data_IF_985070132586
#
_entry.id   IF_985070132586
#
_cell.length_a   1.000
_cell.length_b   1.000
_cell.length_c   1.000
_cell.angle_alpha   90.00
_cell.angle_beta   90.00
_cell.angle_gamma   90.00
#
_symmetry.space_group_name_H-M   'P 1'
#
loop_
_entity.id
_entity.type
_entity.pdbx_description
1 polymer ?
#
# COMPACT_ATOMS: atom_id res chain seq x y z
N UNK A 1 30.96 -55.32 -3.61
CA UNK A 1 30.74 -54.62 -3.27
C UNK A 1 30.39 -52.98 -3.49
N UNK A 2 29.02 -52.61 -3.69
CA UNK A 2 29.31 -51.20 -4.37
C UNK A 2 27.31 -50.90 -3.61
N UNK A 3 27.67 -50.47 -2.59
CA UNK A 3 26.37 -49.91 -2.20
C UNK A 3 26.12 -48.53 -2.78
N UNK A 4 25.09 -48.57 -3.85
CA UNK A 4 24.23 -47.18 -4.35
C UNK A 4 23.52 -46.35 -3.11
N UNK A 5 23.88 -45.38 -2.60
CA UNK A 5 23.48 -44.65 -1.48
C UNK A 5 22.65 -43.66 -2.44
N UNK A 6 21.39 -43.75 -2.01
CA UNK A 6 20.04 -43.06 -3.33
C UNK A 6 19.71 -41.92 -2.32
N UNK A 7 20.40 -40.86 -2.49
CA UNK A 7 19.73 -39.69 -1.29
C UNK A 7 18.96 -39.62 -1.70
N UNK A 8 17.33 -39.82 -1.42
CA UNK A 8 16.19 -39.15 -0.89
C UNK A 8 15.96 -37.82 -0.55
N UNK A 9 16.35 -36.63 -1.54
CA UNK A 9 16.11 -35.44 -1.05
C UNK A 9 14.42 -34.76 -0.72
N UNK A 10 14.39 -35.15 0.45
CA UNK A 10 13.07 -34.37 0.54
C UNK A 10 12.44 -32.99 0.33
N UNK A 11 11.98 -33.14 -0.91
CA UNK A 11 11.73 -31.13 -0.97
C UNK A 11 10.61 -31.18 -0.20
N UNK A 12 10.46 -30.19 0.48
CA UNK A 12 9.69 -29.68 1.97
C UNK A 12 9.00 -28.74 1.08
N UNK A 13 7.62 -29.25 1.02
CA UNK A 13 6.84 -28.36 0.03
C UNK A 13 6.58 -27.06 0.74
N UNK A 14 6.21 -25.47 0.65
CA UNK A 14 6.13 -24.80 1.25
C UNK A 14 4.85 -24.37 1.71
N UNK A 15 4.90 -24.11 3.25
CA UNK A 15 3.64 -24.17 3.97
C UNK A 15 2.41 -23.19 2.99
N UNK A 16 1.37 -23.55 3.04
CA UNK A 16 0.32 -22.28 2.77
C UNK A 16 0.22 -21.15 3.49
N UNK A 17 -0.26 -19.96 2.91
CA UNK A 17 -0.59 -18.81 3.85
C UNK A 17 -1.31 -19.52 4.92
N UNK A 18 -1.08 -18.77 5.87
CA UNK A 18 -2.20 -18.55 7.27
C UNK A 18 -3.09 -17.54 6.75
N UNK A 19 -4.45 -17.32 7.04
CA UNK A 19 -5.22 -15.82 6.71
C UNK A 19 -6.05 -16.16 7.96
N UNK A 20 -6.79 -14.66 8.14
CA UNK A 20 -7.33 -14.26 9.25
C UNK A 20 -7.97 -12.73 8.54
N UNK A 21 -8.93 -13.02 9.18
CA UNK A 21 -10.23 -11.63 8.67
C UNK A 21 -9.77 -10.77 10.21
N UNK A 22 -9.32 -9.70 9.75
CA UNK A 22 -9.15 -8.52 10.80
C UNK A 22 -10.66 -7.17 11.10
N UNK A 23 -11.01 -7.19 9.92
CA UNK A 23 -12.15 -5.97 9.99
C UNK A 23 -13.20 -7.10 8.79
N UNK A 24 -14.83 -6.95 9.37
CA UNK A 24 -15.28 -7.42 8.50
C UNK A 24 -16.77 -6.91 8.41
N UNK A 25 -16.93 -6.05 7.17
CA UNK A 25 -18.03 -5.13 6.70
C UNK A 25 -19.70 -5.83 7.69
N UNK A 26 -20.19 -4.44 8.39
CA UNK A 26 -21.40 -4.76 9.10
C UNK A 26 -20.74 -4.77 10.57
N UNK A 27 -19.74 -5.07 10.86
CA UNK A 27 -19.14 -5.36 12.42
C UNK A 27 -18.99 -3.87 13.07
N UNK A 28 -18.91 -3.55 14.09
CA UNK A 28 -18.89 -2.34 14.93
C UNK A 28 -19.16 -1.01 14.39
N UNK A 29 -20.20 -0.90 13.71
CA UNK A 29 -20.75 0.07 13.52
C UNK A 29 -20.73 0.67 12.10
N UNK A 30 -19.86 -0.28 11.65
CA UNK A 30 -19.14 0.36 10.38
C UNK A 30 -19.68 -0.34 8.77
N UNK A 31 -20.24 -0.11 7.61
CA UNK A 31 -20.74 -0.60 6.72
C UNK A 31 -19.84 -1.19 5.89
N UNK A 32 -18.46 -0.80 5.66
CA UNK A 32 -17.14 -1.32 5.13
C UNK A 32 -15.92 -1.06 5.45
N UNK A 33 -14.71 -2.13 5.53
CA UNK A 33 -13.52 -1.44 6.02
C UNK A 33 -12.70 -1.28 4.45
N UNK A 34 -11.74 -0.88 4.48
CA UNK A 34 -11.52 -0.29 2.78
C UNK A 34 -10.24 0.60 3.35
N UNK A 35 -8.86 0.65 2.39
CA UNK A 35 -8.23 1.00 2.13
C UNK A 35 -7.07 0.65 3.04
N UNK A 36 -6.51 -1.02 2.97
CA UNK A 36 -5.62 -1.08 4.40
C UNK A 36 -3.86 -0.98 4.22
N UNK A 37 -3.36 -0.49 4.82
CA UNK A 37 -2.25 -0.01 4.91
C UNK A 37 -1.47 -1.23 6.77
N UNK A 38 -0.53 -1.49 6.14
CA UNK A 38 0.21 -2.59 7.28
C UNK A 38 1.73 -2.17 7.37
N UNK A 39 1.66 -1.91 8.87
CA UNK A 39 3.28 -1.46 9.31
C UNK A 39 4.18 -2.81 9.99
N UNK A 40 5.16 -3.04 9.69
CA UNK A 40 5.74 -4.19 10.18
C UNK A 40 7.17 -3.63 11.19
N UNK A 41 7.41 -3.70 12.59
CA UNK A 41 8.46 -2.40 13.10
C UNK A 41 8.81 -3.51 14.11
N UNK A 42 10.02 -4.54 14.09
CA UNK A 42 10.42 -5.61 14.78
C UNK A 42 9.42 -6.69 14.53
N UNK A 43 8.76 -6.88 15.79
CA UNK A 43 8.17 -8.32 16.11
C UNK A 43 6.72 -7.41 16.23
N UNK A 44 6.30 -5.83 16.20
CA UNK A 44 4.89 -5.32 16.15
C UNK A 44 4.39 -5.51 14.95
N UNK A 45 3.35 -5.49 14.60
CA UNK A 45 2.68 -5.09 13.04
C UNK A 45 1.24 -3.91 13.68
N UNK A 46 1.32 -3.50 12.98
CA UNK A 46 0.00 -2.50 12.39
C UNK A 46 -0.45 -2.77 11.40
N UNK A 47 -1.93 -3.06 11.56
CA UNK A 47 -2.86 -3.11 10.29
C UNK A 47 -3.99 -2.14 10.43
N UNK A 48 -4.36 -1.06 9.64
CA UNK A 48 -4.71 -0.45 10.15
C UNK A 48 -5.60 0.13 8.48
N UNK A 49 -6.90 0.52 8.53
CA UNK A 49 -7.90 1.06 7.31
C UNK A 49 -8.52 1.98 7.59
N UNK A 50 -9.46 2.27 6.44
CA UNK A 50 -10.51 3.23 6.61
C UNK A 50 -12.05 2.39 6.98
N UNK A 51 -12.24 2.99 7.87
CA UNK A 51 -13.68 2.00 8.70
C UNK A 51 -14.57 3.42 8.14
N UNK A 52 -15.46 2.83 7.08
CA UNK A 52 -16.92 4.02 6.00
C UNK A 52 -18.04 3.09 7.30
N UNK A 53 -18.08 4.26 7.83
CA UNK A 53 -19.65 4.40 8.93
C UNK A 53 -20.90 4.06 7.80
N UNK A 54 -21.14 5.12 7.41
CA UNK A 54 -22.51 5.00 6.44
C UNK A 54 -23.21 4.71 5.14
N UNK A 55 -21.61 4.93 4.14
CA UNK A 55 -21.24 4.35 2.72
C UNK A 55 -20.32 3.15 2.86
N UNK A 56 -20.19 3.46 1.40
CA UNK A 56 -19.21 2.48 1.00
C UNK A 56 -17.88 3.50 0.11
N UNK A 57 -18.48 4.55 -0.18
CA UNK A 57 -17.97 5.64 -0.80
C UNK A 57 -16.72 6.51 -0.29
N UNK A 58 -15.93 7.01 -1.21
CA UNK A 58 -14.69 7.49 -1.08
C UNK A 58 -14.64 8.72 -0.34
N UNK A 59 -16.28 9.31 -0.03
CA UNK A 59 -16.72 10.12 0.58
C UNK A 59 -17.53 10.53 1.67
N UNK A 60 -17.78 8.85 2.05
CA UNK A 60 -18.21 8.55 3.67
C UNK A 60 -17.78 9.32 5.09
N UNK A 61 -18.88 9.07 5.70
CA UNK A 61 -18.24 9.30 7.03
C UNK A 61 -17.46 7.73 7.47
N UNK A 62 -15.90 8.39 7.44
CA UNK A 62 -14.77 7.64 7.69
C UNK A 62 -13.70 8.36 8.48
N UNK A 63 -13.90 7.09 9.48
CA UNK A 63 -13.00 6.75 10.70
C UNK A 63 -11.23 6.14 10.21
N UNK A 64 -10.41 6.38 10.63
CA UNK A 64 -9.27 5.55 10.88
C UNK A 64 -9.28 4.23 11.90
N UNK A 65 -9.19 3.24 11.99
CA UNK A 65 -9.03 2.06 12.54
C UNK A 65 -8.05 1.14 12.55
N UNK A 66 -7.58 0.75 13.60
CA UNK A 66 -6.17 -0.28 13.67
C UNK A 66 -6.72 -1.74 14.46
N UNK A 67 -5.98 -2.24 14.09
CA UNK A 67 -5.39 -3.63 15.16
C UNK A 67 -3.75 -3.68 15.17
N UNK A 68 -3.68 -4.17 16.31
CA UNK A 68 -1.80 -4.26 16.46
C UNK A 68 -1.44 -5.84 16.99
N UNK A 69 -0.24 -6.62 16.71
CA UNK A 69 -0.08 -7.56 16.95
C UNK A 69 1.43 -7.25 17.46
N UNK A 70 2.16 -8.21 18.76
CA UNK A 70 3.23 -8.05 19.31
C UNK A 70 4.08 -9.45 18.55
N UNK A 71 3.28 -10.05 18.36
CA UNK A 71 4.25 -11.75 17.77
C UNK A 71 3.70 -11.74 16.20
N UNK A 72 4.56 -10.94 15.75
CA UNK A 72 4.24 -11.00 13.68
C UNK A 72 3.21 -11.53 13.01
N UNK A 73 2.09 -10.80 13.91
CA UNK A 73 0.90 -10.60 13.25
C UNK A 73 -0.30 -12.03 13.53
N UNK A 74 0.07 -12.94 14.98
CA UNK A 74 -0.23 -14.16 14.72
C UNK A 74 -1.45 -14.29 15.53
N UNK A 75 -1.07 -13.05 16.63
CA UNK A 75 -2.86 -12.79 17.62
C UNK A 75 -2.87 -11.29 17.46
N UNK A 76 -3.75 -10.71 17.54
CA UNK A 76 -4.26 -9.61 17.44
C UNK A 76 -5.04 -8.77 18.49
N UNK A 77 -4.61 -7.57 18.97
CA UNK A 77 -5.62 -6.75 19.86
C UNK A 77 -6.85 -6.68 19.35
N UNK A 78 -7.88 -6.18 20.25
CA UNK A 78 -8.58 -6.25 19.76
C UNK A 78 -8.50 -3.99 18.96
N UNK A 79 -9.78 -4.34 17.93
CA UNK A 79 -9.89 -3.03 17.03
C UNK A 79 -9.96 -1.66 17.92
N UNK A 80 -9.40 -0.74 17.34
CA UNK A 80 -9.59 0.86 17.96
C UNK A 80 -9.62 1.24 16.89
N UNK A 81 -10.46 2.70 17.28
CA UNK A 81 -10.51 3.78 16.37
C UNK A 81 -8.96 4.72 16.60
N UNK A 82 -8.37 5.05 15.67
CA UNK A 82 -7.67 5.91 15.55
C UNK A 82 -8.05 7.73 15.52
N UNK A 83 -8.49 7.88 14.47
CA UNK A 83 -8.95 9.35 14.10
C UNK A 83 -10.32 8.83 13.75
N UNK A 84 -11.34 9.45 15.04
CA UNK A 84 -12.72 9.74 14.75
C UNK A 84 -13.40 10.62 13.90
N UNK A 85 -13.66 10.58 13.08
CA UNK A 85 -14.40 11.56 11.85
C UNK A 85 -15.08 12.90 12.08
N UNK A 86 -15.81 12.34 13.58
CA UNK A 86 -17.14 13.23 13.68
C UNK A 86 -18.39 12.99 12.63
N UNK A 87 -17.92 13.63 11.74
CA UNK A 87 -19.25 13.67 10.62
C UNK A 87 -17.89 14.25 9.16
N UNK A 88 -16.97 14.08 9.71
CA UNK A 88 -16.00 14.60 8.39
C UNK A 88 -15.46 13.35 7.48
N UNK A 89 -14.73 13.33 6.18
CA UNK A 89 -14.32 12.05 5.66
C UNK A 89 -12.25 11.54 6.09
N UNK A 90 -12.25 11.14 6.94
CA UNK A 90 -10.42 10.70 7.76
C UNK A 90 -10.28 9.70 6.28
N UNK A 91 -8.73 10.10 5.67
CA UNK A 91 -8.98 9.10 4.20
C UNK A 91 -7.16 8.98 4.63
N UNK A 92 -7.22 8.05 3.37
CA UNK A 92 -5.70 7.67 3.12
C UNK A 92 -4.74 7.79 3.96
N UNK A 93 -4.71 7.02 5.12
CA UNK A 93 -3.84 6.24 6.31
C UNK A 93 -2.67 6.01 5.39
N UNK A 94 -1.43 6.91 6.34
CA UNK A 94 -0.24 6.34 6.01
C UNK A 94 0.86 5.97 7.18
N UNK A 95 1.35 4.63 7.27
CA UNK A 95 2.06 4.76 8.51
C UNK A 95 3.68 4.45 8.03
N UNK A 96 4.90 4.98 8.72
CA UNK A 96 6.27 4.47 8.20
C UNK A 96 7.31 4.31 9.81
N UNK A 97 8.00 2.96 9.86
CA UNK A 97 8.96 2.68 10.49
C UNK A 97 9.58 3.32 10.98
N UNK A 98 9.68 4.11 12.00
CA UNK A 98 10.70 4.83 12.55
C UNK A 98 12.22 4.63 12.96
N UNK A 99 13.55 5.27 13.27
CA UNK A 99 14.57 4.64 13.41
C UNK A 99 14.59 3.45 14.54
N UNK A 100 13.81 3.97 16.10
CA UNK A 100 13.98 3.39 17.23
C UNK A 100 13.02 1.95 17.24
N UNK A 101 13.07 1.29 18.41
CA UNK A 101 11.84 0.14 18.03
C UNK A 101 11.02 0.90 18.61
N UNK A 102 9.80 0.72 18.16
CA UNK A 102 8.31 1.41 18.46
C UNK A 102 8.28 2.96 18.23
N UNK A 103 9.18 3.02 17.42
CA UNK A 103 8.91 4.79 16.74
C UNK A 103 7.93 4.30 15.08
N UNK A 104 6.36 4.94 15.20
CA UNK A 104 6.01 4.99 14.26
C UNK A 104 5.85 6.71 13.67
N UNK A 105 5.76 6.67 12.53
CA UNK A 105 5.52 8.09 12.08
C UNK A 105 3.62 7.98 11.37
N UNK A 106 2.72 8.34 11.33
CA UNK A 106 1.76 8.19 11.26
C UNK A 106 0.88 9.92 10.06
N UNK A 107 0.59 9.62 9.19
CA UNK A 107 -0.08 10.44 8.02
C UNK A 107 -1.40 9.83 8.12
N UNK A 108 -2.23 11.33 7.67
CA UNK A 108 -3.56 10.75 6.81
C UNK A 108 -3.96 12.14 6.80
N UNK A 109 -5.56 11.97 5.75
CA UNK A 109 -6.14 13.22 5.18
C UNK A 109 -7.33 13.07 6.17
N UNK A 110 -8.03 14.86 6.16
CA UNK A 110 -8.88 14.88 5.97
C UNK A 110 -9.69 16.05 4.69
N UNK A 111 -10.83 15.25 4.90
CA UNK A 111 -12.04 16.34 3.51
C UNK A 111 -10.91 16.11 2.10
N UNK A 112 -9.83 15.31 2.10
CA UNK A 112 -8.71 15.16 1.20
C UNK A 112 -8.33 16.80 0.82
N UNK A 113 -8.16 17.31 1.79
CA UNK A 113 -7.88 18.94 1.54
C UNK A 113 -6.81 19.08 2.55
N UNK A 114 -6.59 18.47 3.39
CA UNK A 114 -5.85 18.58 4.72
C UNK A 114 -5.01 17.58 4.86
N UNK A 115 -3.73 17.43 5.13
CA UNK A 115 -2.65 16.77 5.64
C UNK A 115 -2.53 16.65 7.08
N UNK A 116 -2.63 15.64 8.18
CA UNK A 116 -1.73 15.48 9.50
C UNK A 116 -0.51 14.70 9.40
N UNK A 117 -0.15 14.64 10.92
CA UNK A 117 0.73 14.04 10.86
C UNK A 117 0.71 13.81 12.90
N UNK A 118 0.66 12.42 12.92
CA UNK A 118 1.13 12.12 14.28
C UNK A 118 1.99 10.94 14.99
N UNK A 119 2.96 10.99 15.93
CA UNK A 119 4.52 9.97 15.99
C UNK A 119 3.47 9.21 17.26
N UNK A 120 4.03 7.87 17.36
CA UNK A 120 4.40 6.41 18.39
C UNK A 120 5.47 6.58 19.10
N UNK A 121 6.09 6.46 19.81
CA UNK A 121 7.16 6.06 20.38
C UNK A 121 6.93 4.96 20.88
N UNK A 122 6.11 3.95 21.22
CA UNK A 122 5.54 2.96 22.15
C UNK A 122 4.94 1.76 21.41
N UNK A 123 5.31 1.93 20.21
CA UNK A 123 4.78 1.01 18.91
C UNK A 123 3.20 0.48 18.90
N UNK A 124 2.91 1.62 18.54
CA UNK A 124 1.97 2.20 18.30
C UNK A 124 0.63 2.07 19.07
N UNK A 125 1.26 2.28 20.56
CA UNK A 125 -0.31 1.96 21.22
C UNK A 125 -0.46 3.18 22.03
N UNK A 126 0.14 4.18 21.83
CA UNK A 126 -0.36 5.39 22.00
C UNK A 126 0.25 6.65 20.52
N UNK A 127 -0.38 7.57 20.49
CA UNK A 127 -0.07 8.65 19.32
C UNK A 127 -0.46 10.01 19.97
N UNK A 128 1.19 10.73 19.30
CA UNK A 128 1.07 11.97 20.15
C UNK A 128 -0.25 13.07 19.63
N UNK A 129 -0.48 14.43 19.90
CA UNK A 129 -1.74 15.09 18.55
C UNK A 129 -0.99 15.68 17.69
N UNK A 130 -2.47 15.43 17.20
CA UNK A 130 -2.23 15.67 15.67
C UNK A 130 -1.73 16.86 15.04
N UNK A 131 -0.82 17.24 14.60
CA UNK A 131 -0.07 18.48 13.88
C UNK A 131 -0.32 18.31 12.16
N UNK A 132 -1.40 19.34 12.24
CA UNK A 132 -1.24 19.58 10.46
C UNK A 132 -0.09 20.24 9.55
N UNK A 133 -0.12 19.63 8.45
CA UNK A 133 1.02 19.47 7.53
C UNK A 133 0.72 19.32 5.93
N UNK A 134 -0.67 20.22 6.17
CA UNK A 134 -1.28 20.85 4.71
C UNK A 134 0.03 21.98 3.97
N UNK A 135 0.63 22.43 4.60
CA UNK A 135 1.50 23.45 4.18
C UNK A 135 3.11 22.84 3.27
N UNK A 136 2.76 21.96 3.71
CA UNK A 136 3.75 21.03 2.54
C UNK A 136 3.25 21.16 1.17
N UNK A 137 1.82 20.65 0.82
CA UNK A 137 1.35 20.74 -0.44
C UNK A 137 1.42 21.91 -0.88
N UNK A 138 1.01 22.68 -0.07
CA UNK A 138 0.64 24.34 -0.72
C UNK A 138 1.75 24.76 -1.80
N UNK A 139 3.38 24.15 -1.53
CA UNK A 139 4.16 24.14 -2.44
C UNK A 139 3.82 24.01 -3.68
N UNK A 140 2.92 23.09 -4.07
CA UNK A 140 2.56 22.52 -5.41
C UNK A 140 1.76 23.36 -5.77
N UNK A 141 0.41 24.42 -5.29
CA UNK A 141 -0.41 24.87 -5.77
C UNK A 141 0.16 25.41 -6.71
N UNK A 142 1.23 26.44 -6.74
CA UNK A 142 1.25 27.18 -7.85
C UNK A 142 1.86 26.44 -9.18
N UNK A 143 2.36 25.14 -9.18
CA UNK A 143 2.38 24.21 -10.27
C UNK A 143 1.05 23.41 -10.90
N UNK A 144 0.74 23.13 -9.76
CA UNK A 144 -0.72 22.37 -9.98
C UNK A 144 -2.17 22.99 -8.91
N UNK A 145 -2.84 23.75 -9.28
CA UNK A 145 -3.72 23.99 -8.66
C UNK A 145 -5.10 23.22 -8.48
N UNK A 146 -4.66 22.45 -7.26
CA UNK A 146 -5.20 20.75 -7.01
C UNK A 146 -6.11 21.42 -5.71
N UNK A 147 -7.48 20.73 -5.72
CA UNK A 147 -8.00 20.34 -4.61
C UNK A 147 -8.52 19.62 -3.74
N UNK A 148 -7.84 18.49 -4.12
CA UNK A 148 -7.72 17.30 -3.50
C UNK A 148 -6.12 16.93 -3.21
N UNK A 149 -5.87 16.38 -2.29
CA UNK A 149 -4.57 15.67 -1.85
C UNK A 149 -4.92 14.31 -1.53
N UNK A 150 -3.88 13.44 -1.50
CA UNK A 150 -3.97 11.95 -0.58
C UNK A 150 -2.67 11.53 -0.11
N UNK A 151 -2.24 11.27 0.72
CA UNK A 151 -1.03 10.52 1.14
C UNK A 151 -1.02 8.21 0.92
N UNK A 152 -0.56 7.98 0.09
CA UNK A 152 -0.40 6.64 -0.45
C UNK A 152 -2.18 6.55 -1.27
N UNK A 153 -2.33 5.34 -0.72
CA UNK A 153 -2.71 4.30 0.73
C UNK A 153 -1.61 3.78 0.71
N UNK A 154 -1.66 3.08 2.32
CA UNK A 154 -0.86 2.36 2.96
C UNK A 154 0.61 2.37 3.49
N UNK A 155 1.74 1.89 3.12
CA UNK A 155 2.63 2.42 3.88
C UNK A 155 3.95 3.99 2.91
N UNK A 156 4.46 4.45 3.88
CA UNK A 156 5.34 5.06 2.99
C UNK A 156 6.66 4.42 3.76
N UNK A 157 8.18 4.97 3.47
CA UNK A 157 9.23 4.49 3.59
C UNK A 157 10.52 5.73 3.91
N UNK A 158 11.45 4.81 5.44
CA UNK A 158 12.19 5.39 5.25
C UNK A 158 13.38 5.42 4.85
N UNK A 159 14.35 6.31 4.08
CA UNK A 159 15.25 5.83 2.65
C UNK A 159 16.36 5.58 4.31
N UNK A 160 17.66 5.09 3.66
CA UNK A 160 18.79 4.71 4.65
C UNK A 160 19.51 6.10 5.14
N UNK A 161 19.41 7.23 4.37
CA UNK A 161 19.78 8.10 4.96
C UNK A 161 18.87 8.84 6.45
N UNK A 162 17.93 8.46 6.52
CA UNK A 162 17.11 8.69 7.64
C UNK A 162 15.70 9.46 7.27
N UNK A 163 16.03 10.06 5.92
CA UNK A 163 14.41 10.39 5.25
C UNK A 163 13.14 9.58 5.34
N UNK A 164 12.33 10.55 5.79
CA UNK A 164 10.94 9.97 5.74
C UNK A 164 10.18 10.40 4.72
N UNK A 165 9.53 9.56 3.94
CA UNK A 165 9.09 9.22 2.09
C UNK A 165 7.53 8.76 2.00
N UNK A 166 6.84 9.61 1.51
CA UNK A 166 5.48 9.13 1.23
C UNK A 166 5.19 9.97 -0.23
N UNK A 167 4.91 9.02 -1.07
CA UNK A 167 4.75 9.17 -2.03
C UNK A 167 2.67 9.48 -1.73
N UNK A 168 2.43 10.67 -3.17
CA UNK A 168 1.12 11.64 -2.76
C UNK A 168 0.50 11.76 -4.33
N UNK A 169 -0.49 11.43 -4.32
CA UNK A 169 -1.19 12.69 -5.26
C UNK A 169 -2.22 13.52 -5.17
N UNK A 170 -2.33 14.06 -6.11
CA UNK A 170 -3.51 15.49 -6.32
C UNK A 170 -4.03 15.33 -7.19
N UNK A 171 -5.20 16.24 -7.14
CA UNK A 171 -6.25 16.47 -8.31
C UNK A 171 -6.77 17.69 -8.28
N UNK A 172 -6.91 18.13 -9.47
CA UNK A 172 -8.00 19.28 -9.48
C UNK A 172 -9.43 19.08 -9.81
N UNK A 173 -9.92 18.12 -9.81
CA UNK A 173 -11.27 17.35 -10.35
C UNK A 173 -12.21 17.32 -9.12
N UNK A 174 -11.73 17.52 -7.38
CA UNK A 174 -12.52 17.55 -6.44
C UNK A 174 -13.05 16.04 -6.64
N UNK A 175 -14.32 15.47 -6.33
CA UNK A 175 -14.92 14.81 -5.93
C UNK A 175 -14.84 13.72 -7.00
N UNK A 176 -14.45 14.15 -8.05
CA UNK A 176 -13.90 12.73 -9.37
C UNK A 176 -12.68 12.73 -8.89
N UNK A 177 -11.77 13.37 -8.60
CA UNK A 177 -10.53 12.78 -8.11
C UNK A 177 -9.62 12.75 -9.79
N UNK A 178 -10.42 13.64 -10.33
CA UNK A 178 -9.38 13.63 -11.96
C UNK A 178 -9.72 15.11 -12.97
N UNK A 179 -8.66 15.45 -13.16
CA UNK A 179 -7.46 14.74 -13.34
C UNK A 179 -6.46 14.81 -12.08
N UNK A 180 -5.63 14.44 -12.29
CA UNK A 180 -4.28 13.82 -11.06
C UNK A 180 -3.08 14.28 -11.49
N UNK A 181 -2.49 14.28 -10.46
CA UNK A 181 -0.60 14.23 -10.81
C UNK A 181 -0.12 13.51 -9.54
N UNK A 182 1.15 13.29 -9.57
CA UNK A 182 1.38 12.41 -8.44
C UNK A 182 3.02 12.74 -8.23
N UNK A 183 3.60 13.10 -6.76
CA UNK A 183 4.51 13.51 -6.13
C UNK A 183 5.01 12.89 -4.80
N UNK A 184 5.82 12.92 -4.55
CA UNK A 184 5.91 12.75 -3.01
C UNK A 184 6.17 13.77 -1.26
N UNK A 185 5.82 13.64 -0.46
CA UNK A 185 6.25 14.50 0.77
C UNK A 185 7.19 13.52 1.60
N UNK A 186 7.97 14.40 2.06
CA UNK A 186 8.98 14.21 2.51
C UNK A 186 9.58 14.94 4.11
N UNK A 187 10.45 14.53 5.34
CA UNK A 187 10.78 15.03 6.03
C UNK A 187 12.20 13.93 6.24
N UNK A 188 13.17 15.10 6.52
CA UNK A 188 14.54 15.06 6.46
C UNK A 188 15.21 14.99 8.46
N UNK A 189 14.30 15.58 8.99
CA UNK A 189 14.10 16.14 10.68
C UNK A 189 13.42 14.95 11.44
N UNK A 190 13.08 13.78 11.04
CA UNK A 190 12.14 12.93 11.85
C UNK A 190 11.23 13.38 12.28
N UNK A 191 10.34 13.69 11.37
CA UNK A 191 8.93 14.16 10.98
C UNK A 191 8.52 15.95 11.94
N UNK A 192 9.57 16.47 11.89
CA UNK A 192 9.14 17.88 12.55
C UNK A 192 8.94 18.74 11.37
N UNK A 193 9.64 18.96 10.45
CA UNK A 193 8.83 19.75 9.17
C UNK A 193 8.44 18.81 8.27
N UNK A 194 7.89 19.20 7.65
CA UNK A 194 7.37 17.90 5.73
C UNK A 194 7.74 19.08 4.52
N UNK A 195 7.91 18.81 3.95
CA UNK A 195 8.21 19.58 2.38
C UNK A 195 7.84 18.00 1.28
N UNK A 196 7.24 18.84 -0.33
CA UNK A 196 6.74 18.30 -0.94
C UNK A 196 8.19 18.17 -2.22
N UNK A 197 8.30 17.12 -2.71
CA UNK A 197 8.85 16.80 -3.67
C UNK A 197 8.43 17.20 -4.86
N UNK A 198 9.18 17.37 -5.96
CA UNK A 198 8.39 17.91 -7.37
C UNK A 198 7.44 16.58 -8.16
N UNK A 199 6.85 17.65 -8.83
CA UNK A 199 6.00 16.44 -9.60
C UNK A 199 6.10 15.47 -10.62
N UNK A 200 6.18 14.34 -10.08
CA UNK A 200 6.59 13.76 -11.95
C UNK A 200 6.18 13.75 -12.86
N UNK A 201 6.63 13.69 -14.04
CA UNK A 201 6.87 14.28 -15.18
C UNK A 201 5.10 13.61 -15.97
N UNK A 202 4.02 14.69 -16.22
CA UNK A 202 3.01 14.59 -16.67
C UNK A 202 2.43 13.63 -18.67
N UNK A 203 2.77 12.96 -18.03
CA UNK A 203 2.77 11.85 -19.54
C UNK A 203 2.13 10.22 -18.78
N UNK A 204 1.31 10.67 -18.09
CA UNK A 204 0.39 9.44 -17.65
C UNK A 204 -1.22 10.30 -17.37
N UNK A 205 -1.78 9.76 -17.94
CA UNK A 205 -3.66 9.84 -17.53
C UNK A 205 -4.04 9.26 -16.29
N UNK A 206 -4.47 10.43 -15.57
CA UNK A 206 -4.91 10.29 -13.87
C UNK A 206 -3.86 9.45 -13.47
N UNK A 207 -2.65 9.69 -12.75
CA UNK A 207 -1.93 8.99 -12.02
C UNK A 207 -1.97 9.28 -10.55
N UNK A 208 -2.28 8.02 -9.69
CA UNK A 208 -2.57 8.23 -8.51
C UNK A 208 -1.96 7.66 -7.72
N UNK A 209 -2.55 6.57 -6.95
CA UNK A 209 -1.84 6.10 -5.69
C UNK A 209 -0.48 4.67 -6.20
N UNK A 210 0.30 6.22 -5.23
CA UNK A 210 1.73 5.04 -5.99
C UNK A 210 2.32 4.08 -4.77
N UNK A 211 3.54 3.96 -4.75
CA UNK A 211 4.23 3.07 -3.71
C UNK A 211 5.71 3.49 -4.26
N UNK A 212 6.91 3.86 -3.03
CA UNK A 212 8.18 3.90 -3.42
C UNK A 212 8.80 2.85 -2.92
N UNK A 213 9.98 2.52 -3.47
CA UNK A 213 10.71 1.94 -2.86
C UNK A 213 12.17 2.27 -3.01
N UNK A 214 13.42 2.35 -2.14
CA UNK A 214 14.52 2.61 -1.78
C UNK A 214 15.16 1.44 -2.81
N UNK A 215 15.97 1.57 -4.11
CA UNK A 215 16.84 0.55 -4.85
C UNK A 215 18.22 0.66 -4.26
N UNK A 216 18.75 -0.35 -4.48
CA UNK A 216 19.88 -0.96 -3.73
C UNK A 216 21.40 0.54 -4.20
N UNK A 217 21.07 0.44 -5.17
CA UNK A 217 22.03 2.26 -6.07
C UNK A 217 21.85 3.23 -5.24
N UNK A 218 20.92 3.09 -3.94
CA UNK A 218 20.36 4.36 -3.49
C UNK A 218 19.02 5.22 -4.16
N UNK A 219 18.97 5.07 -5.03
CA UNK A 219 17.91 5.97 -5.77
C UNK A 219 16.58 5.35 -5.29
N UNK A 220 15.78 6.61 -5.44
CA UNK A 220 13.92 5.74 -5.30
C UNK A 220 13.47 5.51 -6.56
N UNK A 221 12.33 4.47 -6.39
CA UNK A 221 11.61 3.85 -7.35
C UNK A 221 10.06 4.17 -7.00
N UNK A 222 9.39 4.99 -7.93
CA UNK A 222 8.00 4.66 -8.05
C UNK A 222 7.32 3.77 -8.69
N UNK A 223 6.61 3.54 -7.93
CA UNK A 223 5.53 2.36 -8.70
C UNK A 223 4.08 2.65 -8.95
N UNK A 224 3.60 3.17 -10.12
CA UNK A 224 2.56 4.41 -10.24
C UNK A 224 1.15 3.67 -10.54
N UNK A 225 -0.09 3.85 -9.68
CA UNK A 225 -1.39 3.71 -10.01
C UNK A 225 -2.09 4.30 -11.58
N UNK A 226 -1.84 4.21 -12.57
CA UNK A 226 -2.69 5.29 -13.70
C UNK A 226 -4.08 4.66 -14.50
N UNK A 227 -4.41 5.59 -15.34
CA UNK A 227 -5.87 4.98 -15.89
C UNK A 227 -5.52 5.02 -17.84
N UNK A 228 -4.17 4.38 -17.66
CA UNK A 228 -3.83 4.22 -18.98
C UNK A 228 -4.36 3.00 -19.86
N UNK A 229 -4.61 3.60 -21.02
CA UNK A 229 -5.00 2.14 -22.26
C UNK A 229 -3.73 0.66 -22.35
N UNK A 230 -2.69 1.01 -21.40
CA UNK A 230 -1.60 -0.09 -21.89
C UNK A 230 -1.83 -0.74 -20.62
N UNK A 231 -2.85 -0.46 -19.66
CA UNK A 231 -2.84 -1.43 -18.07
C UNK A 231 -1.93 -2.20 -17.53
N UNK A 232 -0.56 -1.24 -17.72
CA UNK A 232 0.35 -1.51 -16.69
C UNK A 232 0.82 -0.96 -16.03
N UNK A 233 1.34 -1.10 -14.72
CA UNK A 233 2.22 -0.11 -13.86
C UNK A 233 3.13 0.60 -14.20
N UNK A 234 3.34 2.05 -14.03
CA UNK A 234 4.14 3.05 -14.63
C UNK A 234 5.15 3.38 -13.54
N UNK A 235 6.67 3.23 -13.99
CA UNK A 235 7.48 3.37 -13.42
C UNK A 235 7.84 4.95 -13.27
N UNK A 236 8.48 5.45 -12.32
CA UNK A 236 9.59 6.46 -12.35
C UNK A 236 10.64 6.25 -11.29
N UNK A 237 11.75 7.26 -11.35
CA UNK A 237 13.19 6.85 -10.80
C UNK A 237 13.44 8.54 -10.13
N UNK A 238 13.71 8.56 -8.92
CA UNK A 238 14.60 9.89 -8.56
C UNK A 238 15.69 9.63 -8.07
N UNK A 239 16.85 9.81 -7.66
CA UNK A 239 18.14 9.89 -7.03
C UNK A 239 18.02 10.01 -5.45
N UNK A 240 17.12 10.88 -5.20
CA UNK A 240 16.37 11.10 -3.54
C UNK A 240 15.18 11.14 -3.26
N UNK A 241 14.48 10.59 -4.13
CA UNK A 241 13.17 10.77 -3.76
C UNK A 241 12.12 11.57 -3.99
N UNK A 242 12.32 12.79 -4.08
CA UNK A 242 11.80 13.93 -4.05
C UNK A 242 11.88 15.23 -5.20
N UNK A 243 13.40 15.13 -6.21
CA UNK A 243 13.40 15.44 -7.06
C UNK A 243 14.04 14.84 -8.61
N UNK A 244 14.17 15.62 -9.68
CA UNK A 244 14.23 15.00 -10.92
C UNK A 244 13.98 13.60 -11.46
N UNK A 245 12.53 13.25 -11.00
CA UNK A 245 11.97 12.26 -11.36
C UNK A 245 12.04 11.75 -12.80
N UNK A 246 12.46 10.30 -13.40
CA UNK A 246 12.53 10.05 -14.38
C UNK A 246 10.56 9.97 -15.23
N UNK A 247 10.99 10.46 -16.61
CA UNK A 247 9.65 10.29 -17.29
C UNK A 247 9.26 9.10 -16.95
N UNK A 248 7.94 8.44 -16.61
CA UNK A 248 7.54 7.09 -16.78
C UNK A 248 7.40 6.47 -17.49
N UNK A 249 7.62 5.29 -16.85
CA UNK A 249 7.53 3.72 -18.38
C UNK A 249 7.08 3.01 -17.83
N UNK A 250 6.10 2.12 -18.34
CA UNK A 250 5.19 0.86 -18.32
C UNK A 250 5.87 -0.50 -17.92
N UNK A 251 5.94 -0.91 -17.21
CA UNK A 251 6.21 -2.52 -16.54
C UNK A 251 5.95 -3.27 -17.36
N UNK A 252 6.43 -4.05 -18.73
CA UNK A 252 6.05 -4.93 -19.24
C UNK A 252 5.36 -6.02 -18.31
N UNK A 253 6.12 -6.68 -17.59
CA UNK A 253 5.54 -8.02 -16.54
C UNK A 253 4.15 -7.27 -15.45
N UNK A 254 3.93 -5.99 -15.34
CA UNK A 254 3.24 -5.85 -14.01
C UNK A 254 1.55 -5.12 -14.70
N UNK A 255 0.89 -5.84 -15.02
CA UNK A 255 -0.99 -5.44 -15.17
C UNK A 255 -1.32 -5.13 -14.48
N UNK A 256 -2.28 -4.15 -14.67
CA UNK A 256 -3.04 -2.83 -13.64
C UNK A 256 -4.19 -3.16 -14.31
N UNK A 257 -5.45 -2.81 -13.65
CA UNK A 257 -6.51 -3.23 -13.63
C UNK A 257 -7.49 -2.07 -13.07
N UNK A 258 -6.46 -0.64 -12.90
CA UNK A 258 -6.64 0.35 -11.97
C UNK A 258 -6.59 0.44 -10.61
N UNK A 259 -6.33 0.09 -9.86
CA UNK A 259 -6.20 -0.50 -8.95
C UNK A 259 -4.84 0.09 -7.59
N UNK A 260 -4.90 0.41 -6.47
CA UNK A 260 -3.52 0.38 -5.91
C UNK A 260 -2.61 -0.86 -5.34
N UNK A 261 -1.52 -1.17 -5.51
CA UNK A 261 -0.61 -1.94 -5.43
C UNK A 261 0.65 -1.52 -4.32
N UNK A 262 0.87 -2.34 -3.45
CA UNK A 262 1.95 -2.59 -2.62
C UNK A 262 3.40 -2.57 -3.26
N UNK A 263 4.16 -2.15 -3.02
CA UNK A 263 5.79 -2.79 -3.35
C UNK A 263 6.60 -3.03 -1.59
N UNK A 264 7.36 -3.80 -1.28
CA UNK A 264 8.57 -3.48 -0.29
C UNK A 264 9.42 -4.31 -0.81
N UNK A 265 10.41 -3.84 -0.29
CA UNK A 265 12.23 -4.72 0.21
C UNK A 265 11.97 -5.78 1.27
N UNK A 266 12.45 -6.92 0.57
CA UNK A 266 12.30 -8.02 1.79
C UNK A 266 13.46 -8.00 2.49
N UNK A 267 13.21 -8.19 3.80
CA UNK A 267 15.15 -8.01 4.62
C UNK A 267 15.69 -9.53 4.09
N UNK A 268 15.68 -10.24 3.51
CA UNK A 268 16.49 -10.91 2.95
C UNK A 268 16.82 -11.02 1.71
N UNK A 269 16.67 -9.38 1.01
CA UNK A 269 17.05 -9.40 -0.18
C UNK A 269 15.83 -9.60 -1.23
N UNK A 270 15.87 -8.59 -2.10
CA UNK A 270 14.67 -9.16 -3.20
C UNK A 270 13.62 -7.86 -2.78
N UNK A 271 12.91 -7.60 -4.07
CA UNK A 271 11.53 -6.81 -3.88
C UNK A 271 9.76 -7.52 -3.79
N UNK A 272 9.38 -7.28 -3.48
CA UNK A 272 8.07 -8.19 -3.85
C UNK A 272 7.11 -7.11 -3.55
N UNK A 273 6.13 -7.48 -4.56
CA UNK A 273 4.94 -6.42 -5.06
C UNK A 273 3.48 -7.19 -5.33
N UNK A 274 2.16 -6.66 -4.66
CA UNK A 274 1.47 -6.99 -4.57
C UNK A 274 0.03 -6.70 -5.21
N UNK A 275 -0.95 -6.76 -5.92
CA UNK A 275 -1.89 -6.14 -6.85
C UNK A 275 -2.87 -7.71 -7.60
N UNK A 276 -4.34 -7.28 -7.79
CA UNK A 276 -4.90 -7.76 -8.82
C UNK A 276 -4.37 -8.04 -9.86
N UNK A 277 -3.87 -8.88 -9.95
CA UNK A 277 -3.10 -9.61 -11.49
C UNK A 277 -3.98 -9.89 -12.84
N UNK A 278 -4.92 -9.12 -12.89
CA UNK A 278 -5.57 -9.83 -14.47
C UNK A 278 -5.85 -8.44 -15.41
N UNK A 279 -6.82 -8.88 -16.37
CA UNK A 279 -7.76 -7.84 -17.31
C UNK A 279 -8.97 -7.93 -17.63
N UNK A 280 -9.29 -8.99 -16.81
CA UNK A 280 -11.03 -9.51 -17.10
C UNK A 280 -11.55 -7.73 -16.62
N UNK A 281 -12.66 -8.18 -17.23
CA UNK A 281 -14.11 -7.56 -16.99
C UNK A 281 -15.30 -8.07 -16.88
N UNK A 282 -15.44 -9.06 -16.32
CA UNK A 282 -16.63 -9.17 -16.00
C UNK A 282 -17.52 -8.59 -14.91
N UNK A 283 -16.99 -7.77 -14.12
CA UNK A 283 -17.56 -6.96 -12.95
C UNK A 283 -17.62 -5.82 -13.53
N UNK A 284 -17.25 -5.09 -14.72
CA UNK A 284 -17.29 -3.43 -14.88
C UNK A 284 -17.50 -3.19 -16.41
N UNK A 285 -18.16 -1.96 -17.15
CA UNK A 285 -18.50 -2.01 -18.42
C UNK A 285 -17.26 -1.83 -19.04
N UNK A 286 -16.12 -2.64 -19.87
CA UNK A 286 -14.97 -1.98 -20.06
C UNK A 286 -15.24 -0.88 -21.55
N UNK A 287 -16.21 -0.92 -21.98
CA UNK A 287 -16.86 0.02 -23.16
C UNK A 287 -17.22 1.26 -22.78
N UNK A 288 -16.90 1.31 -20.83
CA UNK A 288 -17.23 3.08 -20.27
C UNK A 288 -16.10 3.41 -19.75
N UNK A 289 -15.01 2.40 -19.66
CA UNK A 289 -14.10 2.30 -18.51
C UNK A 289 -12.51 1.64 -18.71
N UNK A 290 -11.46 2.23 -18.29
CA UNK A 290 -10.33 1.43 -18.42
C UNK A 290 -10.50 0.68 -17.66
N UNK A 291 -10.94 0.67 -16.00
CA UNK A 291 -11.29 -0.27 -14.78
C UNK A 291 -11.24 -2.04 -15.41
N UNK A 292 -10.39 -2.62 -14.84
CA UNK A 292 -10.33 -4.00 -14.59
C UNK A 292 -10.94 -4.64 -13.28
N UNK A 293 -11.50 -5.76 -13.33
CA UNK A 293 -11.30 -6.81 -12.50
C UNK A 293 -10.66 -6.71 -11.59
N UNK A 294 -11.29 -6.23 -9.57
CA UNK A 294 -10.46 -6.89 -8.82
C UNK A 294 -10.40 -8.05 -8.26
N UNK A 295 -9.75 -8.59 -8.56
CA UNK A 295 -9.82 -9.86 -8.80
C UNK A 295 -8.36 -11.28 -8.38
N UNK A 296 -8.04 -12.00 -8.08
CA UNK A 296 -6.23 -12.71 -8.49
C UNK A 296 -5.88 -12.04 -8.01
N UNK A 297 -5.48 -11.36 -6.59
CA UNK A 297 -4.32 -10.49 -5.84
C UNK A 297 -3.44 -11.70 -5.62
N UNK A 298 -2.16 -11.19 -6.42
CA UNK A 298 -1.03 -12.20 -6.77
C UNK A 298 0.33 -11.36 -5.76
N UNK A 299 0.89 -12.14 -5.02
CA UNK A 299 2.24 -11.69 -5.19
C UNK A 299 3.72 -11.89 -6.05
N UNK A 300 4.16 -10.91 -6.31
CA UNK A 300 5.25 -11.45 -7.16
C UNK A 300 6.50 -10.89 -6.26
N UNK A 301 7.41 -11.87 -7.00
CA UNK A 301 9.17 -11.30 -6.70
C UNK A 301 9.87 -11.12 -7.89
N UNK A 302 10.88 -10.09 -7.37
CA UNK A 302 12.32 -9.79 -8.43
C UNK A 302 13.66 -9.82 -7.26
N UNK A 303 14.36 -10.22 -7.86
CA UNK A 303 15.50 -10.29 -7.49
C UNK A 303 16.70 -9.35 -7.77
N UNK A 304 16.32 -8.82 -9.17
CA UNK A 304 17.05 -7.51 -9.71
C UNK A 304 16.49 -6.15 -9.53
N UNK A 305 16.18 -5.79 -8.99
CA UNK A 305 15.66 -4.32 -8.62
C UNK A 305 14.73 -4.09 -9.19
N UNK A 306 13.53 -5.07 -9.76
CA UNK A 306 12.31 -4.82 -10.09
C UNK A 306 12.36 -4.29 -11.50
N UNK A 307 13.44 -5.10 -12.22
CA UNK A 307 13.90 -5.08 -13.68
C UNK A 307 13.09 -6.49 -14.38
N UNK A 308 12.57 -7.50 -13.36
CA UNK A 308 12.16 -8.66 -13.93
C UNK A 308 11.71 -9.40 -12.71
N UNK A 309 10.22 -9.94 -12.92
CA UNK A 309 9.53 -10.45 -11.76
C UNK A 309 9.62 -11.66 -12.42
N UNK A 310 10.35 -13.11 -11.61
CA UNK A 310 10.75 -13.81 -11.90
C UNK A 310 9.48 -15.32 -11.50
N UNK A 311 9.27 -14.64 -10.47
CA UNK A 311 8.16 -15.58 -9.74
C UNK A 311 6.75 -14.98 -9.20
N UNK A 312 5.47 -15.80 -8.90
CA UNK A 312 4.52 -15.11 -8.88
C UNK A 312 3.92 -16.16 -8.41
N UNK A 313 2.83 -15.99 -7.25
CA UNK A 313 1.81 -17.29 -6.77
C UNK A 313 0.58 -15.96 -6.30
N UNK A 314 -0.58 -16.66 -6.39
CA UNK A 314 -2.35 -16.16 -6.12
C UNK A 314 -1.83 -16.46 -4.69
N UNK A 315 -2.50 -14.97 -3.93
CA UNK A 315 -2.52 -15.16 -2.63
C UNK A 315 -4.07 -14.97 -2.96
N UNK A 316 -5.43 -14.22 -2.95
CA UNK A 316 -6.62 -14.61 -3.03
C UNK A 316 -7.15 -14.92 -4.64
N UNK A 317 -7.63 -15.56 -5.50
CA UNK A 317 -8.40 -16.33 -6.49
C UNK A 317 -9.82 -15.61 -6.82
N UNK A 318 -10.64 -15.08 -5.58
CA UNK A 318 -11.70 -14.15 -5.56
C UNK A 318 -11.18 -12.90 -5.65
N UNK A 319 -12.48 -12.22 -5.68
CA UNK A 319 -12.49 -10.78 -5.23
C UNK A 319 -12.10 -10.25 -4.59
N UNK A 320 -10.52 -9.54 -4.70
CA UNK A 320 -9.87 -8.66 -3.95
C UNK A 320 -9.15 -7.40 -4.62
N UNK A 321 -8.82 -6.48 -4.14
CA UNK A 321 -8.96 -5.19 -4.55
C UNK A 321 -7.10 -4.68 -3.59
N UNK A 322 -7.50 -3.49 -3.12
CA UNK A 322 -6.34 -3.26 -2.56
C UNK A 322 -5.56 -4.01 -1.46
N UNK A 323 -4.17 -3.75 -1.41
CA UNK A 323 -3.69 -4.71 -0.97
C UNK A 323 -2.23 -4.16 -0.13
N UNK A 324 -1.72 -4.47 1.03
CA UNK A 324 -0.44 -3.56 1.31
C UNK A 324 0.18 -4.78 2.21
N UNK A 325 1.77 -4.87 1.51
CA UNK A 325 2.36 -5.59 2.03
C UNK A 325 3.33 -5.38 3.02
N UNK A 326 4.12 -6.06 4.32
CA UNK A 326 4.74 -6.02 5.01
C UNK A 326 5.79 -7.02 5.39
N UNK A 327 7.13 -6.82 5.91
CA UNK A 327 7.70 -8.07 6.57
C UNK A 327 8.65 -7.83 7.46
N UNK A 328 8.25 -8.51 8.51
CA UNK A 328 8.63 -9.16 10.08
C UNK A 328 10.47 -9.27 9.98
N UNK A 329 11.01 -8.98 10.74
CA UNK A 329 12.81 -9.53 10.94
C UNK A 329 13.03 -10.51 10.97
N UNK A 330 12.47 -11.28 10.85
CA UNK A 330 12.53 -12.68 10.37
C UNK A 330 12.44 -13.37 8.92
N UNK A 331 12.01 -12.29 8.19
CA UNK A 331 11.14 -12.61 6.93
C UNK A 331 10.35 -13.25 6.50
N UNK A 332 9.37 -13.27 8.00
CA UNK A 332 8.05 -13.48 7.57
C UNK A 332 7.09 -12.44 6.69
N UNK A 333 6.68 -12.66 5.38
CA UNK A 333 5.73 -11.73 4.83
C UNK A 333 4.12 -12.27 4.98
N UNK A 334 3.79 -10.39 5.19
CA UNK A 334 1.97 -10.16 6.18
C UNK A 334 1.59 -9.63 4.67
N UNK A 335 0.40 -9.48 4.30
CA UNK A 335 -0.09 -9.12 3.49
C UNK A 335 -1.76 -8.79 4.08
N UNK A 336 -1.80 -7.40 3.91
CA UNK A 336 -3.34 -6.86 4.42
C UNK A 336 -4.14 -6.99 3.14
N UNK A 337 -5.40 -7.04 2.61
CA UNK A 337 -6.03 -7.00 1.39
C UNK A 337 -7.11 -7.03 1.87
N UNK A 338 -8.15 -5.79 0.92
CA UNK A 338 -9.42 -6.77 0.40
C UNK A 338 -9.67 -7.61 -0.28
N UNK A 339 -10.75 -8.26 0.30
CA UNK A 339 -11.54 -9.59 0.03
C UNK A 339 -12.72 -9.90 0.14
N UNK A 340 -13.34 -10.49 -0.97
CA UNK A 340 -14.50 -9.91 -1.19
C UNK A 340 -15.26 -8.98 -1.49
N UNK A 341 -16.39 -9.45 -2.39
CA UNK A 341 -17.55 -8.14 -2.39
C UNK A 341 -18.59 -8.42 -2.03
N UNK A 342 -19.78 -7.49 -1.55
CA UNK A 342 -21.21 -7.42 -1.03
C UNK A 342 -21.75 -7.09 -2.37
N UNK A 343 -22.88 -7.66 -2.21
CA UNK A 343 -23.98 -7.61 -3.71
C UNK A 343 -23.41 -7.88 -4.80
N UNK A 344 -21.77 -8.21 -4.87
CA UNK A 344 -21.33 -8.96 -6.08
C UNK A 344 -20.79 -7.70 -6.53
N UNK A 345 -20.34 -6.60 -5.85
CA UNK A 345 -19.84 -4.77 -6.20
C UNK A 345 -18.37 -5.36 -5.19
N UNK A 346 -17.24 -5.06 -6.61
CA UNK A 346 -16.10 -5.47 -6.78
C UNK A 346 -15.30 -3.84 -5.84
N UNK A 347 -16.32 -3.02 -5.24
CA UNK A 347 -15.81 -1.92 -4.75
C UNK A 347 -16.59 -1.81 -3.31
N UNK A 348 -17.34 -2.61 -2.65
CA UNK A 348 -17.90 -3.07 -1.83
C UNK A 348 -17.24 -4.14 -0.99
N UNK A 349 -16.34 -3.82 -0.44
CA UNK A 349 -15.23 -4.85 0.25
C UNK A 349 -16.31 -5.18 1.14
N UNK A 350 -16.14 -7.23 1.55
CA UNK A 350 -16.27 -7.65 2.68
C UNK A 350 -15.65 -7.70 3.88
N UNK A 351 -14.55 -8.01 3.23
CA UNK A 351 -13.90 -8.30 4.82
C UNK A 351 -12.27 -7.54 4.33
N UNK A 352 -11.36 -6.88 5.51
CA UNK A 352 -9.76 -6.62 5.57
C UNK A 352 -9.20 -8.61 6.13
N UNK A 353 -8.33 -9.05 5.05
CA UNK A 353 -7.89 -10.14 5.51
C UNK A 353 -6.22 -10.13 5.75
N UNK A 354 -5.89 -10.57 6.49
CA UNK A 354 -4.04 -10.47 7.14
C UNK A 354 -3.93 -12.20 6.71
N UNK A 355 -3.14 -12.16 5.69
CA UNK A 355 -2.21 -13.45 5.25
C UNK A 355 -0.52 -13.37 5.81
N UNK A 356 -0.40 -14.28 5.94
CA UNK A 356 0.98 -14.78 6.58
C UNK A 356 1.88 -15.93 5.68
N UNK A 357 2.64 -15.49 5.15
CA UNK A 357 3.56 -16.68 4.12
C UNK A 357 5.00 -16.52 4.41
N UNK A 358 5.97 -17.37 3.82
CA UNK A 358 7.27 -16.67 3.65
C UNK A 358 7.49 -16.41 2.22
N UNK A 359 8.98 -15.97 2.37
CA UNK A 359 9.33 -15.89 0.34
C UNK A 359 9.80 -17.25 -0.22
N UNK A 360 9.83 -18.49 0.38
CA UNK A 360 10.17 -19.88 -0.14
C UNK A 360 8.62 -19.89 -0.78
N UNK A 361 7.51 -20.00 -0.24
CA UNK A 361 5.62 -19.89 -0.71
C UNK A 361 5.87 -19.26 -1.87
N UNK A 362 6.52 -17.82 -1.97
CA UNK A 362 6.12 -16.98 -3.34
C UNK A 362 7.13 -17.45 -4.11
N UNK A 363 7.82 -17.86 -4.11
CA UNK A 363 9.46 -18.71 -5.07
C UNK A 363 9.36 -20.09 -5.21
N UNK A 364 8.46 -20.96 -4.95
CA UNK A 364 8.26 -22.32 -5.34
C UNK A 364 7.39 -22.07 -6.80
N UNK A 365 8.21 -22.79 -7.88
CA UNK A 365 7.52 -23.54 -8.78
C UNK A 365 6.16 -23.81 -8.73
N UNK A 366 5.23 -23.49 -9.02
CA UNK A 366 4.16 -24.36 -9.53
C UNK A 366 4.14 -25.72 -10.10
N UNK A 367 4.18 -27.26 -9.46
CA UNK A 367 4.53 -28.23 -10.40
C UNK A 367 3.55 -28.27 -11.22
#
# INVERSE_FOLDING_TARGET
>A
MRYSLSLLFAVIAAAQPAAQDLFTAGESGYVTFRIPGLLAHGNTVLAYAEARRDGFGDWADIDIVMRRSTNGGKTWEPMRVLIDSAKDTVNNPVMIAGRKAGEIHFLYCVNYAKAFYKRSSDGGRTFSEAREITGAFETLRGQYDWNVIATGPGHGIRLRNGRLLVAVWLSTGGRKHRPSRVSTIYSDDHGATWLAGELVPDTLPNPSETYAVQRLDGSVQLNIRNESPEHRRAISVSANGATDWSVPRFHAQLVEPVCMASLIRHPKGGLLFSNPDNLEATYVDAAKTVNRDRKNLTVQWSGDEGETWTAKRVLEPGLSGYSDLAATKDGTILCLYERGGLDKNIFRTGRLTVARFSLDWVRATMR
#
